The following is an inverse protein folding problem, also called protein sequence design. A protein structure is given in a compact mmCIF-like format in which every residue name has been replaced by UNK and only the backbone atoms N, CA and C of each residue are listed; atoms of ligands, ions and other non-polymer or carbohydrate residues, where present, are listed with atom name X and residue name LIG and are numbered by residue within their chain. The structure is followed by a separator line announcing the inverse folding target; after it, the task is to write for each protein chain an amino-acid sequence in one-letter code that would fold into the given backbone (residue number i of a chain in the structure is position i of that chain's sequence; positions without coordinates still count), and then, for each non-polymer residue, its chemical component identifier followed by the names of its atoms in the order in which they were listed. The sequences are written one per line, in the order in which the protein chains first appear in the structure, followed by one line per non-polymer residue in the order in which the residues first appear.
data_IF_695949350680
#
_entry.id   IF_695949350680
#
_cell.length_a   1.000
_cell.length_b   1.000
_cell.length_c   1.000
_cell.angle_alpha   90.00
_cell.angle_beta   90.00
_cell.angle_gamma   90.00
#
_symmetry.space_group_name_H-M   'P 1'
#
loop_
_entity.id
_entity.type
_entity.pdbx_description
1 polymer ?
#
# COMPACT_ATOMS: atom_id res chain seq x y z
N UNK A 1 3.32 -16.90 -8.48
CA UNK A 1 3.43 -15.63 -9.00
C UNK A 1 4.47 -15.34 -8.26
N UNK A 2 5.26 -14.14 -8.90
CA UNK A 2 6.05 -13.59 -8.58
C UNK A 2 6.06 -11.80 -8.35
N UNK A 3 6.72 -11.40 -7.13
CA UNK A 3 6.41 -9.88 -7.11
C UNK A 3 7.06 -9.39 -7.99
N UNK A 4 7.21 -7.81 -8.67
CA UNK A 4 7.59 -7.09 -9.66
C UNK A 4 8.87 -7.00 -9.22
N UNK A 5 10.39 -6.57 -9.29
CA UNK A 5 11.36 -6.66 -8.36
C UNK A 5 11.59 -5.01 -8.11
N UNK A 6 12.20 -4.85 -6.77
CA UNK A 6 12.68 -3.89 -6.53
C UNK A 6 12.85 -2.52 -6.91
N UNK A 7 12.77 -1.28 -6.52
CA UNK A 7 12.83 -0.21 -7.43
C UNK A 7 13.85 0.77 -6.69
N UNK A 8 15.64 0.18 -6.40
CA UNK A 8 15.94 1.32 -5.29
C UNK A 8 16.60 2.15 -6.01
N UNK A 9 16.42 3.55 -5.56
CA UNK A 9 17.30 5.01 -5.82
C UNK A 9 18.79 4.82 -7.03
N UNK A 10 19.48 4.03 -6.23
CA UNK A 10 20.67 3.58 -7.02
C UNK A 10 20.06 3.38 -8.60
N UNK A 11 19.32 2.28 -8.79
CA UNK A 11 19.17 2.65 -10.47
C UNK A 11 18.35 3.87 -10.94
N UNK A 12 18.33 4.67 -10.19
CA UNK A 12 17.99 6.15 -10.95
C UNK A 12 18.94 6.98 -10.60
N UNK A 13 20.09 6.67 -10.33
CA UNK A 13 21.56 7.59 -10.10
C UNK A 13 21.48 7.64 -8.88
N UNK A 14 20.47 7.65 -7.94
CA UNK A 14 21.08 8.36 -6.94
C UNK A 14 20.44 9.76 -6.80
N UNK A 15 19.77 9.76 -7.57
CA UNK A 15 18.91 11.08 -7.22
C UNK A 15 17.75 11.11 -7.19
N UNK A 16 17.47 11.71 -6.18
CA UNK A 16 15.90 11.79 -5.85
C UNK A 16 14.89 12.47 -6.39
N UNK A 17 15.44 13.82 -7.80
CA UNK A 17 14.21 14.36 -8.14
C UNK A 17 13.84 13.09 -9.87
N UNK A 18 14.70 12.24 -9.76
CA UNK A 18 14.18 11.27 -10.72
C UNK A 18 13.90 9.90 -10.25
N UNK A 19 14.21 9.60 -9.10
CA UNK A 19 13.83 8.40 -8.23
C UNK A 19 12.28 9.17 -8.25
N UNK A 20 11.78 9.96 -7.60
CA UNK A 20 10.42 10.49 -7.42
C UNK A 20 9.76 10.82 -8.49
N UNK A 21 10.07 11.51 -9.69
CA UNK A 21 9.43 11.30 -10.93
C UNK A 21 9.22 9.71 -11.32
N UNK A 22 10.36 8.66 -11.41
CA UNK A 22 9.99 7.51 -11.62
C UNK A 22 8.76 6.46 -11.15
N UNK A 23 8.78 6.92 -9.68
CA UNK A 23 8.05 6.25 -8.61
C UNK A 23 6.70 6.74 -9.20
N UNK A 24 6.23 8.57 -9.50
CA UNK A 24 5.06 8.74 -9.94
C UNK A 24 4.58 8.27 -11.05
N UNK A 25 5.24 8.04 -11.80
CA UNK A 25 5.07 7.41 -13.03
C UNK A 25 4.26 5.75 -12.84
N UNK A 26 5.30 5.21 -11.82
CA UNK A 26 4.83 3.70 -11.54
C UNK A 26 3.07 4.30 -10.86
N UNK A 27 3.02 4.93 -9.92
CA UNK A 27 1.74 5.06 -9.15
C UNK A 27 0.72 5.24 -10.51
N UNK A 28 0.85 6.57 -11.14
CA UNK A 28 -0.02 7.15 -12.18
C UNK A 28 -0.61 5.67 -13.14
N UNK A 29 0.72 4.68 -13.45
CA UNK A 29 0.35 3.60 -14.37
C UNK A 29 -0.08 2.65 -13.69
N UNK A 30 0.10 1.89 -12.49
CA UNK A 30 -0.38 0.72 -11.96
C UNK A 30 -1.57 1.09 -10.82
N UNK A 31 -2.08 2.50 -10.81
CA UNK A 31 -3.07 2.70 -9.53
C UNK A 31 -3.98 3.85 -10.09
N UNK A 32 -3.49 4.66 -10.70
CA UNK A 32 -4.76 6.00 -11.09
C UNK A 32 -5.12 5.39 -12.35
N UNK A 33 -4.42 4.76 -13.37
CA UNK A 33 -5.06 4.55 -15.05
C UNK A 33 -5.29 2.84 -15.21
N UNK A 34 -4.56 2.47 -14.29
CA UNK A 34 -5.02 0.92 -14.25
C UNK A 34 -6.29 0.53 -13.44
N UNK A 35 -7.35 -0.51 -14.27
CA UNK A 35 -8.16 -0.92 -13.39
C UNK A 35 -8.05 -1.84 -12.52
N UNK A 36 -7.14 -1.15 -11.62
CA UNK A 36 -7.14 -1.84 -10.05
C UNK A 36 -8.10 -2.63 -9.76
N UNK A 37 -8.49 -3.73 -9.07
CA UNK A 37 -9.25 -4.72 -8.43
C UNK A 37 -8.83 -5.57 -7.57
N UNK A 38 -9.30 -5.70 -5.77
CA UNK A 38 -9.73 -6.16 -4.78
C UNK A 38 -11.25 -6.98 -5.22
N UNK A 39 -10.67 -8.51 -5.10
CA UNK A 39 -12.19 -9.20 -5.41
C UNK A 39 -13.06 -8.81 -6.04
N UNK A 40 -12.92 -8.32 -7.42
CA UNK A 40 -13.73 -7.94 -8.31
C UNK A 40 -13.99 -6.22 -8.37
N UNK A 41 -14.16 -5.76 -7.21
CA UNK A 41 -14.81 -4.65 -6.56
C UNK A 41 -13.24 -3.62 -7.19
N UNK A 42 -13.65 -2.32 -7.65
CA UNK A 42 -12.26 -1.57 -7.90
C UNK A 42 -11.73 -0.73 -6.60
N UNK A 43 -10.36 -0.64 -6.93
CA UNK A 43 -9.99 0.00 -6.07
C UNK A 43 -8.95 1.71 -6.30
N UNK A 44 -9.71 2.36 -5.56
CA UNK A 44 -8.95 3.89 -6.32
C UNK A 44 -8.06 4.06 -5.69
N UNK A 45 -7.13 5.47 -5.54
CA UNK A 45 -6.58 6.22 -4.96
C UNK A 45 -7.26 7.84 -4.19
N UNK A 46 -6.70 8.07 -3.83
CA UNK A 46 -7.72 9.42 -3.19
C UNK A 46 -7.05 10.35 -4.08
N UNK A 47 -8.08 10.71 -4.85
CA UNK A 47 -7.70 12.22 -6.14
C UNK A 47 -7.98 13.36 -5.20
N UNK A 48 -6.70 13.90 -5.25
CA UNK A 48 -6.96 15.57 -4.66
C UNK A 48 -6.78 17.06 -6.11
N UNK A 49 -7.45 17.90 -5.97
CA UNK A 49 -7.23 18.20 -7.78
C UNK A 49 -6.08 18.76 -8.03
N UNK A 50 -5.35 18.99 -8.71
CA UNK A 50 -4.00 18.67 -9.65
C UNK A 50 -3.22 19.83 -8.87
N UNK A 51 -4.07 21.27 -8.58
CA UNK A 51 -3.50 22.72 -8.37
C UNK A 51 -2.42 22.85 -8.07
N UNK A 52 -2.17 21.93 -7.14
CA UNK A 52 -0.91 22.53 -5.61
C UNK A 52 0.31 21.73 -5.59
N UNK A 53 -0.52 20.70 -5.33
CA UNK A 53 1.07 19.55 -4.69
C UNK A 53 0.85 18.23 -5.12
N UNK A 54 1.59 17.30 -5.39
CA UNK A 54 1.67 15.76 -5.80
C UNK A 54 0.80 15.35 -5.04
N UNK A 55 -0.27 14.33 -5.78
CA UNK A 55 -1.39 13.75 -4.95
C UNK A 55 -0.85 13.27 -3.48
N UNK A 56 -1.51 13.70 -2.39
CA UNK A 56 -1.69 13.29 -1.16
C UNK A 56 -1.53 12.12 -1.08
N UNK A 57 -2.17 10.83 -1.48
CA UNK A 57 -2.02 9.33 -1.71
C UNK A 57 -0.70 8.76 -2.50
N UNK A 58 -0.49 9.75 -3.29
CA UNK A 58 1.00 9.24 -3.63
C UNK A 58 1.99 9.13 -2.02
N UNK A 59 2.31 10.47 -1.89
CA UNK A 59 2.90 10.71 -0.74
C UNK A 59 2.96 9.68 0.40
N UNK A 60 1.77 9.39 0.75
CA UNK A 60 1.27 8.28 1.62
C UNK A 60 1.84 6.95 0.95
N UNK A 61 2.34 6.94 0.01
CA UNK A 61 2.78 5.34 -0.37
C UNK A 61 3.94 5.21 -0.22
N UNK A 62 4.84 6.31 -0.13
CA UNK A 62 6.29 6.47 -0.30
C UNK A 62 6.22 7.49 0.86
N UNK A 63 6.39 7.99 1.56
CA UNK A 63 6.48 8.54 2.98
C UNK A 63 5.88 8.20 4.46
N UNK A 64 6.94 8.28 5.23
CA UNK A 64 6.56 8.25 6.72
C UNK A 64 6.61 9.52 7.72
N UNK A 65 6.06 9.61 8.62
CA UNK A 65 5.58 10.89 9.89
C UNK A 65 4.37 10.34 9.98
N UNK A 66 4.01 11.06 12.12
CA UNK A 66 2.69 11.42 12.13
C UNK A 66 2.26 12.73 11.79
N UNK A 67 3.07 13.13 11.35
CA UNK A 67 2.59 15.05 11.23
C UNK A 67 2.29 14.87 9.03
N UNK A 68 1.29 15.37 8.70
CA UNK A 68 0.93 14.89 7.67
C UNK A 68 2.34 16.29 6.67
N UNK A 69 2.39 16.77 7.12
CA UNK A 69 3.27 18.35 6.44
C UNK A 69 4.63 18.00 6.66
N UNK A 70 5.02 16.98 7.77
CA UNK A 70 6.50 17.01 7.95
C UNK A 70 7.14 15.43 7.68
N UNK A 71 6.15 14.80 6.28
CA UNK A 71 6.14 13.28 5.76
C UNK A 71 7.59 13.53 5.33
N UNK A 72 8.36 12.27 6.02
CA UNK A 72 9.72 12.32 4.80
C UNK A 72 9.51 10.81 4.05
N UNK A 73 10.19 10.94 2.82
CA UNK A 73 10.09 9.72 2.11
C UNK A 73 10.83 8.30 2.78
N UNK A 74 10.19 7.49 2.94
CA UNK A 74 10.68 6.31 3.08
C UNK A 74 11.48 5.26 2.32
N UNK A 75 12.42 5.31 2.24
CA UNK A 75 13.11 4.64 0.95
C UNK A 75 13.13 2.94 1.04
N UNK A 76 12.67 1.84 1.75
CA UNK A 76 11.93 0.69 1.70
C UNK A 76 10.32 0.66 1.10
N UNK A 77 9.43 1.62 0.99
CA UNK A 77 7.99 1.90 0.90
C UNK A 77 8.35 2.41 -1.06
N UNK A 78 9.50 3.09 -0.81
CA UNK A 78 9.43 3.96 -2.45
C UNK A 78 10.42 2.41 -3.21
N UNK A 79 11.01 1.64 -2.69
CA UNK A 79 11.53 0.70 -3.69
C UNK A 79 10.28 -0.30 -3.74
N UNK A 80 9.23 -0.01 -3.11
CA UNK A 80 8.15 -1.67 -3.02
C UNK A 80 6.96 -1.12 -3.49
N UNK A 81 7.03 0.50 -4.14
CA UNK A 81 5.83 1.08 -4.90
C UNK A 81 5.20 0.22 -6.02
N UNK A 82 5.65 -0.42 -6.50
CA UNK A 82 5.05 -1.45 -7.85
C UNK A 82 4.88 -2.65 -7.30
N UNK A 83 4.81 -3.16 -6.06
CA UNK A 83 4.54 -4.28 -5.73
C UNK A 83 3.03 -4.22 -5.03
N UNK A 84 2.33 -2.90 -4.96
CA UNK A 84 1.05 -2.67 -4.36
C UNK A 84 0.20 -3.22 -5.44
N UNK A 85 0.30 -2.48 -6.76
CA UNK A 85 -0.71 -3.34 -7.35
C UNK A 85 -0.99 -4.77 -7.43
N UNK A 86 0.78 -5.66 -7.57
CA UNK A 86 0.94 -6.89 -7.44
C UNK A 86 0.37 -7.55 -6.63
N UNK A 87 0.01 -7.20 -4.78
CA UNK A 87 -0.24 -7.06 -4.26
C UNK A 87 -1.90 -7.59 -3.62
N UNK A 88 -2.38 -6.33 -4.59
CA UNK A 88 -3.68 -6.59 -4.29
C UNK A 88 -4.57 -7.28 -5.67
N UNK A 89 -4.28 -7.46 -7.17
CA UNK A 89 -4.17 -8.46 -7.98
C UNK A 89 -4.44 -9.90 -7.44
N UNK A 90 -3.61 -9.95 -6.74
CA UNK A 90 -2.68 -11.63 -6.15
C UNK A 90 -3.07 -11.82 -5.08
N UNK A 91 -3.88 -11.01 -4.12
CA UNK A 91 -4.17 -11.51 -2.82
C UNK A 91 -4.85 -12.93 -2.65
N UNK A 92 -5.61 -13.58 -2.96
CA UNK A 92 -6.50 -13.99 -2.89
C UNK A 92 -5.71 -15.61 -3.56
N UNK A 93 -4.46 -15.37 -4.36
CA UNK A 93 -4.12 -16.35 -5.22
C UNK A 93 -2.92 -16.58 -4.77
N UNK A 94 -2.15 -16.35 -3.84
CA UNK A 94 -0.28 -16.31 -3.63
C UNK A 94 -0.77 -16.66 -1.41
N UNK A 95 -0.47 -17.67 -1.33
CA UNK A 95 -0.26 -17.95 -0.12
C UNK A 95 0.41 -17.36 1.26
N UNK A 96 1.69 -16.61 0.49
CA UNK A 96 2.05 -15.75 1.89
C UNK A 96 1.69 -14.52 1.89
N UNK A 97 0.56 -14.27 1.37
CA UNK A 97 -0.41 -13.03 1.68
C UNK A 97 -1.80 -13.32 2.51
N UNK A 98 -0.92 -12.71 3.72
CA UNK A 98 -2.42 -12.70 4.70
C UNK A 98 -3.51 -12.02 4.49
N UNK A 99 -4.97 -12.10 4.59
CA UNK A 99 -5.86 -10.82 4.71
C UNK A 99 -6.69 -11.24 5.62
N UNK A 100 -7.19 -9.74 6.01
CA UNK A 100 -8.54 -9.94 7.13
C UNK A 100 -8.56 -8.65 7.18
N UNK A 101 -10.37 -8.68 7.30
CA UNK A 101 -11.07 -7.28 7.69
C UNK A 101 -10.56 -6.44 9.08
N UNK A 102 -9.95 -5.40 9.49
CA UNK A 102 -9.89 -4.59 10.25
C UNK A 102 -11.30 -3.79 10.43
N UNK A 103 -11.40 -3.51 11.65
CA UNK A 103 -12.65 -2.46 11.81
C UNK A 103 -11.57 -1.69 13.00
N UNK A 104 -11.60 -0.10 12.52
CA UNK A 104 -11.10 0.37 13.81
C UNK A 104 -12.08 2.13 13.66
N UNK A 105 -12.69 2.20 14.69
CA UNK A 105 -13.68 3.27 14.98
C UNK A 105 -14.70 2.31 14.41
N UNK A 106 -15.41 3.82 13.30
CA UNK A 106 -16.18 3.02 12.30
C UNK A 106 -15.59 3.00 10.81
N UNK A 107 -14.41 2.82 10.55
CA UNK A 107 -13.83 2.49 9.44
C UNK A 107 -13.33 0.90 9.28
N UNK A 108 -14.11 -0.05 8.19
CA UNK A 108 -13.54 -0.88 7.84
C UNK A 108 -12.24 -1.28 7.03
N UNK A 109 -11.63 -1.62 7.01
CA UNK A 109 -9.99 -2.06 6.39
C UNK A 109 -9.85 -3.43 5.32
N UNK A 110 -10.03 -4.00 4.06
CA UNK A 110 -8.96 -5.21 4.48
C UNK A 110 -7.43 -4.89 4.96
N UNK A 111 -7.04 -5.81 5.21
CA UNK A 111 -5.28 -5.18 5.36
C UNK A 111 -4.76 -6.80 4.79
N UNK A 112 -3.82 -6.38 3.97
CA UNK A 112 -3.18 -7.28 2.95
C UNK A 112 -1.58 -7.23 3.46
N UNK A 113 -0.99 -8.76 3.97
CA UNK A 113 0.37 -8.27 4.45
C UNK A 113 0.72 -9.74 3.92
N UNK A 114 2.28 -9.26 2.98
CA UNK A 114 2.54 -9.59 2.14
C UNK A 114 3.91 -9.87 3.18
N UNK A 115 4.16 -11.67 3.54
CA UNK A 115 5.64 -12.22 3.49
C UNK A 115 5.71 -11.40 5.29
N UNK A 116 4.59 -10.84 5.89
CA UNK A 116 4.82 -10.53 7.15
C UNK A 116 5.62 -8.71 7.09
N UNK A 117 6.14 -8.49 5.96
CA UNK A 117 7.06 -7.50 6.31
C UNK A 117 6.16 -6.12 4.76
N UNK A 118 5.64 -6.61 3.86
CA UNK A 118 5.07 -5.72 3.23
C UNK A 118 3.60 -5.03 3.49
N UNK A 119 2.61 -4.69 4.30
CA UNK A 119 1.23 -4.13 4.85
C UNK A 119 0.21 -3.07 3.48
N UNK A 120 -0.55 -3.68 2.74
CA UNK A 120 -1.46 -2.52 2.09
C UNK A 120 -2.66 -2.58 2.76
N UNK A 121 -3.17 -1.63 2.60
CA UNK A 121 -4.57 -0.90 3.32
C UNK A 121 -5.76 -0.60 2.02
N UNK A 122 -6.79 -1.23 2.47
CA UNK A 122 -7.81 -0.77 1.93
C UNK A 122 -9.01 -0.37 2.31
N UNK A 123 -9.46 0.83 2.60
CA UNK A 123 -10.54 1.39 3.10
C UNK A 123 -11.58 1.18 2.48
N UNK A 124 -12.79 0.51 3.35
CA UNK A 124 -14.56 0.03 2.58
C UNK A 124 -14.81 1.98 2.72
N UNK A 125 -15.19 2.30 0.95
CA UNK A 125 -15.94 2.97 0.56
C UNK A 125 -17.47 2.90 -0.28
N UNK A 126 -18.34 3.07 -0.55
CA UNK A 126 -19.82 3.05 -0.96
C UNK A 126 -19.53 2.68 -2.36
N UNK A 127 -19.77 1.41 -2.79
CA UNK A 127 -19.19 0.86 -4.12
C UNK A 127 -17.45 0.70 -4.73
N UNK A 128 -16.51 0.86 -3.95
CA UNK A 128 -15.53 1.08 -4.51
C UNK A 128 -14.59 0.77 -3.15
N UNK A 129 -13.45 0.15 -2.98
CA UNK A 129 -12.22 0.22 -2.26
C UNK A 129 -11.30 1.65 -2.34
N UNK A 130 -11.06 2.27 -1.15
CA UNK A 130 -9.99 3.23 -1.36
C UNK A 130 -8.18 2.84 -0.56
N UNK A 131 -7.43 2.51 -1.96
CA UNK A 131 -5.78 2.07 -1.38
C UNK A 131 -5.81 3.41 -0.52
N UNK A 132 -5.64 3.48 0.97
CA UNK A 132 -5.45 3.97 2.21
C UNK A 132 -3.73 4.49 2.45
N UNK A 133 -3.26 3.29 2.45
CA UNK A 133 -1.82 3.50 2.58
C UNK A 133 -0.62 1.81 2.39
N UNK A 134 0.61 1.94 2.11
CA UNK A 134 1.16 0.67 2.45
C UNK A 134 2.40 1.28 2.98
N UNK A 135 2.61 0.02 3.78
CA UNK A 135 4.50 0.17 4.14
C UNK A 135 4.91 -1.18 5.04
N UNK A 136 6.06 -0.97 5.30
CA UNK A 136 6.99 -2.14 5.67
C UNK A 136 6.40 -2.07 7.21
N UNK A 137 6.30 -3.47 7.47
CA UNK A 137 6.18 -4.07 9.17
C UNK A 137 7.77 -4.25 9.56
N UNK A 138 8.77 -3.38 10.14
CA UNK A 138 10.13 -3.23 10.29
C UNK A 138 10.37 -3.53 11.58
N UNK A 139 9.38 -3.48 12.32
CA UNK A 139 9.48 -3.73 14.10
C UNK A 139 9.00 -4.95 14.61
N UNK A 140 9.45 -5.68 15.28
CA UNK A 140 8.80 -7.10 16.30
C UNK A 140 7.39 -6.74 16.46
N UNK A 141 7.09 -5.24 17.55
CA UNK A 141 5.79 -5.22 17.90
C UNK A 141 4.80 -5.29 17.05
N UNK A 142 5.54 -4.08 15.91
CA UNK A 142 4.18 -3.93 14.76
C UNK A 142 3.53 -5.66 14.09
N UNK A 143 4.87 -6.43 13.62
CA UNK A 143 4.85 -7.27 13.02
C UNK A 143 3.92 -8.36 14.26
N UNK A 144 4.12 -8.63 15.67
CA UNK A 144 3.39 -9.53 16.95
C UNK A 144 1.91 -9.12 16.82
N UNK A 145 1.73 -7.45 16.95
CA UNK A 145 0.38 -6.91 16.89
C UNK A 145 -0.72 -7.41 15.73
N UNK A 146 0.38 -7.28 14.21
CA UNK A 146 -0.53 -7.52 12.81
C UNK A 146 -0.65 -9.21 12.81
N UNK A 147 -0.08 -10.11 13.51
CA UNK A 147 -0.16 -11.40 13.31
C UNK A 147 -1.51 -11.90 14.78
N UNK A 148 -1.35 -10.73 15.89
CA UNK A 148 -2.46 -11.04 16.49
C UNK A 148 -4.14 -10.42 15.99
N UNK A 149 -3.92 -9.68 15.28
CA UNK A 149 -5.27 -9.40 14.49
C UNK A 149 -5.49 -10.15 13.20
N UNK A 150 -4.79 -10.81 12.11
CA UNK A 150 -4.99 -11.82 11.77
C UNK A 150 -5.45 -13.36 11.86
N UNK A 151 -4.75 -13.52 13.28
CA UNK A 151 -4.80 -14.90 14.30
C UNK A 151 -6.31 -14.91 14.62
N UNK A 152 -7.32 -13.73 15.61
CA UNK A 152 -8.13 -13.43 15.59
C UNK A 152 -9.11 -13.66 14.65
N UNK A 153 -8.99 -12.79 13.74
CA UNK A 153 -9.98 -13.13 12.67
C UNK A 153 -10.40 -14.34 11.68
N UNK A 154 -9.02 -15.15 11.75
CA UNK A 154 -9.23 -16.50 10.94
C UNK A 154 -10.03 -17.31 12.51
N UNK A 155 -9.66 -17.27 13.52
CA UNK A 155 -10.14 -18.03 14.37
C UNK A 155 -11.73 -17.45 14.58
N UNK A 156 -12.15 -16.35 14.14
CA UNK A 156 -13.49 -16.20 14.65
C UNK A 156 -14.48 -16.43 13.83
N UNK A 157 -14.06 -16.78 12.37
CA UNK A 157 -15.14 -17.35 11.44
C UNK A 157 -14.44 -15.84 10.12
N UNK A 158 -13.92 -15.53 9.35
CA UNK A 158 -14.36 -14.48 8.61
C UNK A 158 -15.36 -14.71 7.57
#
# INVERSE_FOLDING_TARGET
MTPPPLMPINAHGGEWARYEAALYDVFVRDIIRHDLRFRGIQVNARRIPEHERKWACFWHMISEGSVEDDRIPDMRRCERLSQVRWIIENADAVEVIDIWEQTREREKNWVLWYEEFYLVVLAHRSGYYLLKTAFCTDRDHQVRKFRKERDAYYAGGG
#
